data_IF_378897022957
#
_entry.id   IF_378897022957
#
_cell.length_a   1.000
_cell.length_b   1.000
_cell.length_c   1.000
_cell.angle_alpha   90.00
_cell.angle_beta   90.00
_cell.angle_gamma   90.00
#
_symmetry.space_group_name_H-M   'P 1'
#
loop_
_entity.id
_entity.type
_entity.pdbx_description
1 polymer ?
#
# COMPACT_ATOMS: atom_id res chain seq x y z
N UNK A 1 6.79 -0.24 37.77
CA UNK A 1 5.29 -0.65 36.71
C UNK A 1 6.39 -2.12 36.41
N UNK A 2 5.02 -2.76 36.42
CA UNK A 2 5.26 -4.05 36.05
C UNK A 2 6.03 -3.85 34.40
N UNK A 3 7.04 -4.79 34.10
CA UNK A 3 7.51 -4.74 32.68
C UNK A 3 6.44 -5.10 31.44
N UNK A 4 5.43 -5.83 31.61
CA UNK A 4 4.47 -6.08 31.25
C UNK A 4 3.77 -5.01 30.49
N UNK A 5 2.91 -4.06 31.41
CA UNK A 5 2.59 -2.67 31.18
C UNK A 5 3.11 -1.90 30.21
N UNK A 6 4.64 -1.99 30.35
CA UNK A 6 5.40 -1.40 29.50
C UNK A 6 5.33 -1.64 28.16
N UNK A 7 5.57 -2.86 27.98
CA UNK A 7 5.68 -3.44 26.55
C UNK A 7 4.12 -3.45 26.08
N UNK A 8 3.12 -3.80 26.91
CA UNK A 8 1.75 -2.78 26.60
C UNK A 8 1.70 -1.86 25.55
N UNK A 9 2.16 -0.84 25.73
CA UNK A 9 2.08 0.23 25.56
C UNK A 9 2.94 0.50 24.53
N UNK A 10 3.98 0.52 23.87
CA UNK A 10 5.36 -0.40 22.88
C UNK A 10 4.90 -1.04 21.87
N UNK A 11 3.40 -1.86 21.96
CA UNK A 11 3.87 -2.54 21.30
C UNK A 11 2.57 -2.20 20.07
N UNK A 12 2.43 -1.63 20.11
CA UNK A 12 0.77 -1.11 19.41
C UNK A 12 0.93 0.29 18.08
N UNK A 13 1.86 1.09 18.43
CA UNK A 13 2.00 1.99 17.67
C UNK A 13 3.63 2.52 17.45
N UNK A 14 4.40 2.67 16.73
CA UNK A 14 5.91 3.37 16.46
C UNK A 14 5.38 5.07 15.29
N UNK A 15 6.67 6.00 16.21
CA UNK A 15 7.17 6.74 15.79
C UNK A 15 8.33 6.59 15.00
N UNK A 16 8.58 7.37 13.81
CA UNK A 16 10.44 6.78 13.14
C UNK A 16 10.91 8.11 13.05
N UNK A 17 10.44 9.17 13.24
CA UNK A 17 11.12 10.41 13.75
C UNK A 17 12.30 10.45 14.62
N UNK A 18 13.82 11.04 14.09
CA UNK A 18 14.80 10.92 15.15
C UNK A 18 14.87 12.39 15.60
N UNK A 19 14.15 13.02 15.04
CA UNK A 19 14.24 14.85 15.54
C UNK A 19 13.61 14.90 16.98
N UNK A 20 14.77 15.35 18.01
CA UNK A 20 14.89 15.60 18.79
C UNK A 20 14.32 17.01 19.51
N UNK A 21 13.70 17.63 18.78
CA UNK A 21 12.98 19.00 18.97
C UNK A 21 11.78 19.29 18.47
N UNK A 22 10.91 18.21 18.08
CA UNK A 22 8.95 18.15 18.06
C UNK A 22 8.72 18.53 19.30
N UNK A 23 9.35 19.33 20.11
CA UNK A 23 8.42 20.73 20.95
C UNK A 23 6.72 20.99 19.77
N UNK A 24 5.95 19.58 20.28
CA UNK A 24 5.11 20.42 19.11
C UNK A 24 4.52 21.44 20.03
N UNK A 25 4.82 22.61 19.20
CA UNK A 25 3.93 23.57 19.15
C UNK A 25 2.30 23.24 19.11
N UNK A 26 0.74 23.85 19.66
CA UNK A 26 -0.21 23.68 19.68
C UNK A 26 -0.65 22.74 18.39
N UNK A 27 -0.46 23.10 17.06
CA UNK A 27 -1.02 22.58 16.24
C UNK A 27 -0.37 21.72 15.05
N UNK A 28 0.05 20.65 15.72
CA UNK A 28 0.75 19.64 15.16
C UNK A 28 -0.14 18.75 13.92
N UNK A 29 -1.42 18.66 14.11
CA UNK A 29 -2.14 18.62 12.85
C UNK A 29 -2.92 19.93 12.30
N UNK A 30 -2.28 20.00 10.62
CA UNK A 30 -3.14 20.83 10.07
C UNK A 30 -4.21 20.37 8.97
N UNK A 31 -5.48 20.92 8.64
CA UNK A 31 -6.12 21.03 8.08
C UNK A 31 -6.03 21.64 6.27
N UNK A 32 -6.41 20.59 5.31
CA UNK A 32 -5.86 21.25 4.08
C UNK A 32 -6.84 20.88 3.27
N UNK A 33 -7.40 22.01 2.40
CA UNK A 33 -8.16 21.70 1.59
C UNK A 33 -7.78 20.74 0.16
N UNK A 34 -8.44 20.61 -0.77
CA UNK A 34 -7.50 19.84 -2.03
C UNK A 34 -6.94 18.96 -2.17
N UNK A 35 -6.83 18.01 -0.59
CA UNK A 35 -5.33 17.19 -0.23
C UNK A 35 -5.63 16.07 -1.93
N UNK A 36 -4.14 15.55 -1.72
CA UNK A 36 -3.53 14.42 -2.60
C UNK A 36 -3.02 13.81 -1.76
N UNK A 37 -3.93 12.90 -1.33
CA UNK A 37 -3.69 11.71 -0.62
C UNK A 37 -3.43 10.24 -1.25
N UNK A 38 -1.98 9.91 -1.43
CA UNK A 38 -1.91 8.48 -1.55
C UNK A 38 -2.36 7.20 -0.71
N UNK A 39 -3.09 6.38 -1.28
CA UNK A 39 -3.46 4.99 0.02
C UNK A 39 -2.54 4.13 -1.18
N UNK A 40 -1.43 3.50 0.02
CA UNK A 40 -0.67 2.07 -0.38
C UNK A 40 -1.33 0.86 0.14
N UNK A 41 -1.67 -0.05 -0.63
CA UNK A 41 -2.32 -1.25 -0.37
C UNK A 41 -0.85 -2.14 -1.10
N UNK A 42 -0.06 -2.72 -0.12
CA UNK A 42 0.82 -4.06 -0.40
C UNK A 42 -0.15 -5.27 -0.41
N UNK A 43 0.30 -5.53 -1.33
CA UNK A 43 0.00 -7.30 -1.38
C UNK A 43 1.02 -8.15 -1.14
N UNK A 44 1.76 -8.17 0.01
CA UNK A 44 2.63 -8.95 0.87
C UNK A 44 2.77 -10.26 0.38
N UNK A 45 3.92 -11.04 -0.69
CA UNK A 45 4.25 -12.24 -1.21
C UNK A 45 3.89 -12.43 -2.19
N UNK A 46 4.64 -11.50 -3.37
CA UNK A 46 4.88 -11.54 -4.54
C UNK A 46 3.50 -12.48 -5.54
N UNK A 47 2.41 -10.89 -5.23
CA UNK A 47 1.51 -11.61 -6.03
C UNK A 47 1.22 -11.57 -7.75
N UNK A 48 0.66 -12.85 -7.93
CA UNK A 48 0.45 -13.79 -9.19
C UNK A 48 -0.16 -12.65 -10.13
N UNK A 49 0.39 -11.67 -11.05
CA UNK A 49 -0.44 -10.49 -12.08
C UNK A 49 -0.85 -11.72 -13.01
N UNK A 50 -0.37 -12.55 -13.73
CA UNK A 50 -0.78 -13.49 -14.45
C UNK A 50 -2.10 -14.05 -13.96
N UNK A 51 -2.49 -14.60 -12.98
CA UNK A 51 -3.85 -15.12 -12.17
C UNK A 51 -4.35 -13.55 -11.53
N UNK A 52 -4.19 -12.31 -11.62
CA UNK A 52 -4.94 -11.00 -11.39
C UNK A 52 -5.25 -10.05 -12.71
N UNK A 53 -4.39 -10.19 -13.43
CA UNK A 53 -4.54 -9.46 -15.01
C UNK A 53 -4.07 -10.51 -15.69
N UNK A 54 -5.65 -11.42 -16.72
CA UNK A 54 -5.27 -12.59 -17.09
C UNK A 54 -5.09 -12.39 -18.61
N UNK A 55 -4.20 -13.12 -19.19
CA UNK A 55 -3.90 -12.96 -20.78
C UNK A 55 -4.91 -14.16 -21.83
N UNK A 56 -6.47 -13.98 -21.08
CA UNK A 56 -7.07 -15.25 -21.06
C UNK A 56 -7.16 -15.66 -22.79
N UNK A 57 -6.20 -15.22 -23.66
CA UNK A 57 -6.60 -15.27 -24.88
C UNK A 57 -5.04 -16.55 -25.15
N UNK A 58 -3.98 -16.48 -24.41
CA UNK A 58 -2.66 -16.69 -25.04
C UNK A 58 -2.99 -17.91 -24.47
N UNK A 59 -2.31 -19.10 -25.49
CA UNK A 59 -2.25 -20.54 -25.49
C UNK A 59 -1.23 -20.71 -24.65
N UNK A 60 -0.19 -19.88 -24.63
CA UNK A 60 1.25 -20.25 -23.58
C UNK A 60 0.39 -19.89 -21.89
N UNK A 61 -0.05 -19.41 -21.88
CA UNK A 61 -0.55 -19.25 -20.67
C UNK A 61 -1.14 -20.34 -19.97
N UNK A 62 -2.58 -20.59 -20.77
CA UNK A 62 -2.99 -22.23 -20.34
C UNK A 62 -1.95 -23.30 -20.83
N UNK A 63 -0.92 -23.48 -21.52
CA UNK A 63 -0.04 -24.50 -21.70
C UNK A 63 0.96 -23.95 -20.29
N UNK A 64 1.29 -23.13 -19.71
CA UNK A 64 2.20 -22.94 -18.63
C UNK A 64 1.55 -23.18 -17.34
N UNK A 65 0.16 -23.12 -17.56
CA UNK A 65 -0.54 -23.43 -16.01
C UNK A 65 -1.80 -24.57 -16.14
N UNK A 66 -1.89 -25.38 -16.34
CA UNK A 66 -2.20 -26.70 -16.41
C UNK A 66 -3.61 -26.71 -15.63
N UNK A 67 -3.21 -26.21 -14.16
CA UNK A 67 -4.27 -26.50 -13.25
C UNK A 67 -4.72 -24.98 -12.20
N UNK A 68 -3.78 -24.18 -12.99
CA UNK A 68 -4.02 -22.66 -11.93
C UNK A 68 -4.49 -21.89 -13.07
N UNK A 69 -4.28 -21.81 -14.94
CA UNK A 69 -4.95 -20.79 -15.09
C UNK A 69 -6.76 -20.86 -15.47
N UNK A 70 -6.50 -19.47 -15.47
CA UNK A 70 -8.57 -18.86 -15.17
C UNK A 70 -8.73 -19.52 -16.57
N UNK A 71 -10.00 -19.66 -16.59
CA UNK A 71 -10.47 -20.31 -18.12
C UNK A 71 -11.26 -18.79 -18.50
N UNK A 72 -11.01 -18.74 -19.94
CA UNK A 72 -11.44 -17.91 -20.47
C UNK A 72 -12.98 -16.95 -20.69
N UNK A 73 -13.83 -17.88 -20.21
CA UNK A 73 -15.27 -17.66 -19.87
C UNK A 73 -15.71 -16.97 -18.49
N UNK A 74 -14.58 -17.42 -17.44
CA UNK A 74 -14.74 -17.00 -16.18
C UNK A 74 -14.17 -15.70 -16.10
N UNK A 75 -13.23 -15.03 -17.16
CA UNK A 75 -12.21 -13.93 -16.84
C UNK A 75 -13.07 -12.50 -17.00
N UNK A 76 -13.25 -11.40 -16.59
CA UNK A 76 -13.47 -10.06 -17.19
C UNK A 76 -12.63 -9.62 -17.72
N UNK A 77 -13.34 -9.67 -18.98
CA UNK A 77 -12.63 -8.85 -20.28
C UNK A 77 -12.68 -7.70 -19.93
N UNK A 78 -10.98 -6.89 -19.92
CA UNK A 78 -10.77 -4.92 -20.01
C UNK A 78 -10.75 -4.58 -21.19
N UNK A 79 -9.94 -5.99 -22.03
CA UNK A 79 -9.64 -5.84 -23.47
C UNK A 79 -9.97 -6.93 -24.63
N UNK A 80 -9.86 -7.00 -25.94
CA UNK A 80 -9.71 -8.17 -26.86
C UNK A 80 -8.54 -9.32 -26.32
N UNK A 81 -7.39 -9.55 -25.50
CA UNK A 81 -6.63 -10.26 -24.46
C UNK A 81 -7.13 -10.25 -23.27
N UNK A 82 -6.80 -9.47 -22.91
CA UNK A 82 -6.96 -9.38 -21.35
C UNK A 82 -8.13 -8.81 -20.54
N UNK A 83 -7.95 -9.48 -19.09
CA UNK A 83 -9.19 -9.50 -18.24
C UNK A 83 -8.83 -9.43 -16.97
N UNK A 84 -9.82 -9.62 -15.99
CA UNK A 84 -9.45 -9.83 -14.40
C UNK A 84 -10.25 -10.97 -14.15
N UNK A 85 -9.24 -11.03 -12.88
CA UNK A 85 -9.49 -12.61 -12.25
C UNK A 85 -10.82 -12.59 -11.91
N UNK A 86 -11.92 -13.55 -11.54
CA UNK A 86 -13.45 -13.06 -11.43
C UNK A 86 -13.32 -12.60 -10.36
N UNK A 87 -12.70 -13.05 -9.14
CA UNK A 87 -12.38 -12.20 -7.72
C UNK A 87 -12.50 -10.73 -7.66
N UNK A 88 -12.08 -10.21 -8.79
CA UNK A 88 -11.95 -8.69 -8.59
C UNK A 88 -13.08 -8.39 -9.34
N UNK A 89 -14.65 -9.06 -9.51
CA UNK A 89 -16.13 -8.49 -9.64
C UNK A 89 -16.25 -7.05 -9.47
N UNK A 90 -15.69 -7.19 -7.76
CA UNK A 90 -16.17 -5.77 -7.12
C UNK A 90 -15.78 -4.37 -7.89
N UNK A 91 -14.51 -4.47 -8.25
CA UNK A 91 -14.04 -3.46 -8.92
C UNK A 91 -14.22 -2.86 -10.36
N UNK A 92 -15.28 -3.88 -11.12
CA UNK A 92 -16.27 -3.53 -12.67
C UNK A 92 -16.33 -1.65 -12.78
N UNK A 93 -17.63 -1.78 -11.42
CA UNK A 93 -17.78 -0.45 -11.39
C UNK A 93 -16.70 0.84 -11.51
N UNK A 94 -15.89 0.52 -11.06
CA UNK A 94 -14.81 1.69 -10.97
C UNK A 94 -14.09 1.66 -12.29
N UNK A 95 -14.25 0.53 -13.01
CA UNK A 95 -13.78 -0.13 -14.92
C UNK A 95 -14.04 0.79 -15.24
N UNK A 96 -15.58 0.95 -14.98
CA UNK A 96 -16.41 1.46 -16.11
C UNK A 96 -16.86 2.71 -15.85
N UNK A 97 -16.63 3.70 -15.00
CA UNK A 97 -16.24 4.83 -14.88
C UNK A 97 -14.86 5.60 -15.06
N UNK A 98 -14.12 4.29 -15.48
CA UNK A 98 -12.58 5.54 -16.04
C UNK A 98 -11.68 5.69 -14.84
N UNK A 99 -12.33 4.87 -13.58
CA UNK A 99 -11.41 5.35 -12.19
C UNK A 99 -10.32 4.53 -11.92
N UNK A 100 -10.27 3.67 -12.77
CA UNK A 100 -9.04 2.29 -12.45
C UNK A 100 -8.35 2.08 -13.33
N UNK A 101 -7.24 2.54 -13.50
CA UNK A 101 -6.02 1.87 -14.18
C UNK A 101 -5.19 0.67 -13.87
N UNK A 102 -4.37 -0.37 -14.60
CA UNK A 102 -3.67 -1.33 -14.34
C UNK A 102 -2.30 -0.91 -15.10
N UNK A 103 -1.35 -0.88 -14.61
CA UNK A 103 -0.13 -1.06 -14.90
C UNK A 103 0.60 -2.14 -15.51
N UNK A 104 0.96 -2.62 -16.71
CA UNK A 104 1.59 -4.07 -16.80
C UNK A 104 3.44 -3.61 -16.87
N UNK A 105 3.45 -4.93 -16.68
CA UNK A 105 4.80 -5.27 -17.36
C UNK A 105 6.01 -4.27 -16.00
N UNK A 106 5.19 -3.94 -15.02
CA UNK A 106 5.99 -3.27 -13.88
C UNK A 106 7.22 -4.13 -13.37
N UNK A 107 8.35 -3.69 -13.43
CA UNK A 107 10.00 -4.69 -12.70
C UNK A 107 10.97 -3.24 -12.51
N UNK A 108 12.24 -3.95 -12.14
CA UNK A 108 12.96 -3.35 -12.34
C UNK A 108 14.50 -4.23 -12.81
N UNK A 109 15.76 -3.70 -13.20
CA UNK A 109 16.91 -4.05 -13.91
C UNK A 109 17.14 -4.74 -12.56
N UNK A 110 18.01 -6.52 -12.84
CA UNK A 110 18.37 -6.94 -12.04
C UNK A 110 17.85 -7.44 -10.50
N UNK A 111 16.44 -7.98 -11.06
CA UNK A 111 15.50 -8.23 -10.03
C UNK A 111 16.19 -9.49 -8.76
N UNK A 112 16.02 -9.30 -7.77
CA UNK A 112 16.59 -9.98 -6.66
C UNK A 112 15.64 -11.23 -6.22
N UNK A 113 14.49 -10.86 -5.98
CA UNK A 113 13.33 -12.05 -5.86
C UNK A 113 13.52 -12.39 -4.40
N UNK A 114 14.32 -12.14 -3.50
CA UNK A 114 14.29 -12.08 -1.81
C UNK A 114 13.08 -11.27 -1.35
N UNK A 115 12.23 -11.89 -0.44
CA UNK A 115 10.67 -10.90 0.25
C UNK A 115 11.48 -9.56 0.65
N UNK A 116 12.84 -9.85 1.04
CA UNK A 116 13.06 -9.02 1.98
C UNK A 116 13.56 -7.76 1.12
N UNK A 117 14.82 -8.22 0.69
CA UNK A 117 15.35 -7.10 -0.44
C UNK A 117 14.71 -6.41 -1.40
N UNK A 118 14.01 -7.18 -1.58
CA UNK A 118 13.14 -6.82 -3.31
C UNK A 118 11.80 -6.00 -2.52
N UNK A 119 11.16 -5.93 -1.37
CA UNK A 119 10.28 -4.90 -1.03
C UNK A 119 11.07 -3.74 -0.23
N UNK A 120 12.40 -3.89 0.22
CA UNK A 120 13.00 -2.57 0.53
C UNK A 120 13.53 -1.56 -0.84
N UNK A 121 13.63 -2.10 -2.24
CA UNK A 121 13.80 -1.62 -3.54
C UNK A 121 12.61 -1.02 -3.96
N UNK A 122 11.64 -1.62 -3.29
CA UNK A 122 10.53 -0.96 -3.84
C UNK A 122 9.74 0.23 -2.89
N UNK A 123 10.02 0.12 -1.67
CA UNK A 123 9.76 0.85 -0.42
C UNK A 123 10.72 1.87 -0.07
N UNK A 124 11.98 1.85 -0.98
CA UNK A 124 13.13 3.11 -1.06
C UNK A 124 13.30 3.32 -2.80
N UNK A 125 12.48 2.74 -3.24
CA UNK A 125 12.86 3.40 -4.70
C UNK A 125 13.90 3.56 -5.10
N UNK A 126 15.05 2.74 -4.79
CA UNK A 126 16.18 2.68 -5.08
C UNK A 126 16.51 1.47 -5.98
N UNK A 127 17.65 1.60 -6.69
CA UNK A 127 18.49 0.81 -7.49
C UNK A 127 18.68 -0.62 -6.95
N UNK A 128 19.35 -0.94 -5.63
CA UNK A 128 19.87 -1.66 -5.22
C UNK A 128 19.68 -1.50 -3.79
N UNK A 129 19.31 -2.79 -2.90
CA UNK A 129 18.98 -2.73 -1.53
C UNK A 129 19.90 -2.18 -0.89
N UNK A 130 21.33 -1.87 -0.95
CA UNK A 130 22.17 -1.46 -0.22
C UNK A 130 22.62 0.13 -0.49
N UNK A 131 21.98 0.73 -1.27
CA UNK A 131 21.39 2.31 -1.21
C UNK A 131 20.34 2.90 -0.82
N UNK A 132 19.40 1.65 0.23
CA UNK A 132 18.74 2.11 1.27
C UNK A 132 18.85 3.20 1.72
N UNK A 133 17.93 3.91 2.34
CA UNK A 133 17.74 5.24 3.10
C UNK A 133 16.14 5.81 3.41
N UNK A 134 15.65 6.69 2.91
CA UNK A 134 14.46 7.20 3.52
C UNK A 134 13.25 6.27 2.19
N UNK A 135 12.41 6.07 3.00
CA UNK A 135 11.32 5.48 1.95
C UNK A 135 11.13 6.34 0.74
N UNK A 136 10.31 6.21 -0.18
CA UNK A 136 10.47 7.32 -1.36
C UNK A 136 9.04 8.07 -1.23
N UNK A 137 8.00 7.51 -0.51
CA UNK A 137 7.13 8.86 0.10
C UNK A 137 7.95 9.65 1.08
N UNK A 138 8.19 9.04 2.61
CA UNK A 138 9.06 9.87 3.04
C UNK A 138 9.83 10.91 2.32
N UNK A 139 10.85 10.92 1.82
CA UNK A 139 11.35 11.62 1.05
C UNK A 139 10.27 12.87 -0.04
N UNK A 140 9.95 12.53 -0.15
CA UNK A 140 8.71 13.83 -0.73
C UNK A 140 7.84 14.37 0.15
N UNK A 141 8.08 14.42 1.35
CA UNK A 141 7.25 14.75 2.64
C UNK A 141 8.68 15.24 3.73
N UNK A 142 10.07 15.34 3.13
CA UNK A 142 10.73 15.70 4.11
C UNK A 142 10.06 17.14 4.78
N UNK A 143 10.59 17.17 6.17
CA UNK A 143 10.07 18.22 6.95
C UNK A 143 8.59 18.25 7.52
N UNK A 144 7.79 17.01 6.91
CA UNK A 144 6.30 16.76 7.68
C UNK A 144 6.23 16.33 8.96
N UNK A 145 5.67 17.30 9.87
CA UNK A 145 5.18 16.35 11.25
C UNK A 145 4.81 15.17 11.29
N UNK A 146 3.99 14.75 9.98
CA UNK A 146 3.07 13.64 9.57
C UNK A 146 3.16 13.45 8.36
N UNK A 147 3.89 12.99 7.75
CA UNK A 147 3.97 12.61 6.51
C UNK A 147 3.12 11.55 6.19
N UNK A 148 3.21 10.58 6.82
CA UNK A 148 1.96 9.09 6.59
C UNK A 148 1.78 8.72 8.01
N UNK A 149 0.46 7.94 7.68
CA UNK A 149 0.08 6.75 8.63
C UNK A 149 0.16 5.46 7.90
N UNK A 150 0.82 4.00 8.58
CA UNK A 150 0.67 2.88 8.30
C UNK A 150 -0.52 2.02 9.35
N UNK A 151 -1.33 1.80 8.88
CA UNK A 151 -2.24 0.98 9.84
C UNK A 151 -1.46 -0.34 9.60
N UNK A 152 -0.34 -1.05 10.35
CA UNK A 152 0.34 -1.73 10.12
C UNK A 152 1.71 -1.73 11.24
N UNK A 153 2.59 -3.58 11.10
CA UNK A 153 3.71 -2.76 12.18
C UNK A 153 4.76 -2.29 11.46
N UNK A 154 5.07 -2.55 10.07
CA UNK A 154 5.85 -1.64 9.02
C UNK A 154 5.63 -0.58 8.47
N UNK A 155 6.13 0.45 8.77
CA UNK A 155 6.39 1.86 7.75
C UNK A 155 6.60 1.70 6.39
N UNK A 156 7.45 0.97 6.08
CA UNK A 156 7.72 0.79 4.39
C UNK A 156 8.21 1.97 4.02
N UNK A 157 7.58 2.57 2.77
CA UNK A 157 8.12 3.62 2.08
C UNK A 157 7.57 4.85 2.57
N UNK A 158 6.67 4.70 4.34
CA UNK A 158 6.66 6.12 4.74
C UNK A 158 8.13 6.09 5.95
N UNK A 159 8.74 5.05 6.23
CA UNK A 159 9.86 5.31 6.68
C UNK A 159 10.46 6.27 6.45
N UNK A 160 11.24 7.59 7.18
CA UNK A 160 12.61 8.45 7.28
C UNK A 160 13.09 9.10 8.19
N UNK A 161 13.93 9.64 7.92
CA UNK A 161 14.67 10.01 9.16
C UNK A 161 14.21 11.49 9.42
N UNK A 162 13.90 12.10 8.14
CA UNK A 162 13.32 13.74 7.98
C UNK A 162 11.80 14.07 7.54
N UNK A 163 10.90 12.85 8.02
CA UNK A 163 9.76 12.78 8.08
C UNK A 163 9.18 11.96 9.04
N UNK A 164 7.70 12.28 9.70
CA UNK A 164 7.55 11.95 10.70
C UNK A 164 6.24 10.92 10.05
N UNK A 165 6.35 9.72 10.64
CA UNK A 165 5.01 8.61 10.10
C UNK A 165 5.20 7.82 11.19
N UNK A 166 3.54 7.84 11.79
CA UNK A 166 2.94 6.81 12.53
C UNK A 166 2.53 5.42 12.00
N UNK A 167 3.54 4.43 12.50
CA UNK A 167 2.57 2.94 13.01
C UNK A 167 1.52 2.57 13.71
N UNK A 168 0.30 2.08 13.15
CA UNK A 168 -0.61 1.48 14.38
C UNK A 168 -1.39 0.44 14.05
N UNK A 169 -0.94 -0.01 15.17
CA UNK A 169 -1.09 -1.63 14.50
C UNK A 169 -2.52 -2.10 14.78
N UNK A 170 -3.10 -1.21 15.74
CA UNK A 170 -4.54 -1.59 16.24
C UNK A 170 -5.04 -0.02 16.60
N UNK A 171 -5.72 0.85 16.03
CA UNK A 171 -6.21 1.78 16.33
C UNK A 171 -7.02 2.47 17.37
N UNK A 172 -8.17 1.38 17.43
CA UNK A 172 -9.32 1.43 18.14
C UNK A 172 -8.19 0.92 19.95
N UNK A 173 -7.33 0.26 19.85
CA UNK A 173 -7.08 -0.32 21.16
C UNK A 173 -5.51 0.83 21.50
N UNK A 174 -5.05 1.52 20.25
CA UNK A 174 -4.28 2.22 20.69
C UNK A 174 -5.25 3.56 21.48
N UNK A 175 -5.87 4.05 20.49
CA UNK A 175 -6.72 5.43 21.87
C UNK A 175 -7.22 4.89 22.99
N UNK A 176 -7.64 3.77 23.24
CA UNK A 176 -7.52 3.15 24.93
C UNK A 176 -6.62 3.33 25.94
N UNK A 177 -5.34 3.17 24.77
CA UNK A 177 -4.06 3.31 25.85
C UNK A 177 -3.34 4.68 26.26
N UNK A 178 -3.61 5.36 25.14
CA UNK A 178 -3.04 7.38 25.20
C UNK A 178 -3.19 7.62 26.74
N UNK A 179 -4.57 7.43 26.82
CA UNK A 179 -5.67 7.57 28.16
C UNK A 179 -4.78 7.18 29.63
N UNK A 180 -3.62 6.39 29.36
CA UNK A 180 -3.28 5.40 30.47
C UNK A 180 -1.98 6.11 31.03
N UNK A 181 -1.37 7.12 30.34
CA UNK A 181 0.02 7.15 30.40
C UNK A 181 0.44 8.41 30.79
N UNK A 182 -0.20 9.02 32.15
CA UNK A 182 0.30 10.10 32.93
C UNK A 182 0.96 9.80 34.25
N UNK A 183 2.05 8.85 33.87
CA UNK A 183 2.32 8.86 35.32
C UNK A 183 4.16 8.04 34.85
N UNK A 184 4.46 8.62 34.02
CA UNK A 184 6.01 7.88 33.28
C UNK A 184 7.06 9.52 33.90
N UNK A 185 6.86 10.48 34.24
CA UNK A 185 7.74 11.60 34.89
C UNK A 185 8.54 11.62 35.73
N UNK A 186 8.82 10.53 36.03
CA UNK A 186 10.08 10.24 37.15
C UNK A 186 11.43 9.98 36.66
N UNK A 187 12.47 11.20 36.56
CA UNK A 187 13.94 11.35 36.18
C UNK A 187 14.63 9.97 36.16
N UNK A 188 14.92 9.05 35.23
CA UNK A 188 15.55 8.89 34.87
C UNK A 188 16.89 9.03 34.11
N UNK A 189 18.03 8.96 34.80
CA UNK A 189 19.41 9.33 33.83
C UNK A 189 20.00 8.83 32.58
N UNK A 190 19.10 7.58 32.13
CA UNK A 190 19.73 7.03 31.12
C UNK A 190 18.39 7.71 29.96
N UNK A 191 19.85 7.78 29.12
CA UNK A 191 19.31 8.52 27.81
C UNK A 191 18.68 7.73 26.45
N UNK A 192 18.80 7.03 26.55
CA UNK A 192 17.89 6.19 26.01
C UNK A 192 16.35 5.64 26.13
N UNK A 193 16.24 5.62 27.36
CA UNK A 193 14.79 5.59 28.39
C UNK A 193 14.44 6.75 28.33
N UNK A 194 15.01 8.05 28.29
CA UNK A 194 14.36 9.28 28.11
C UNK A 194 13.71 9.70 26.82
N UNK A 195 14.68 9.33 25.83
CA UNK A 195 14.18 8.83 24.60
C UNK A 195 12.91 8.63 24.20
N UNK A 196 13.11 6.65 24.79
CA UNK A 196 11.32 5.87 24.22
C UNK A 196 10.38 6.53 25.06
N UNK A 197 10.76 7.19 26.77
CA UNK A 197 9.94 8.38 27.01
C UNK A 197 8.98 9.30 26.57
N UNK A 198 9.77 9.92 25.96
CA UNK A 198 9.94 11.31 25.00
C UNK A 198 8.96 11.14 23.44
N UNK A 199 9.38 9.64 22.89
CA UNK A 199 8.72 9.06 21.53
C UNK A 199 7.54 8.43 22.22
N UNK A 200 7.09 8.21 23.21
CA UNK A 200 5.73 7.64 23.81
C UNK A 200 5.18 8.88 23.88
N UNK A 201 5.46 9.97 24.93
CA UNK A 201 4.83 10.64 25.29
C UNK A 201 3.87 11.87 23.85
N UNK A 202 4.96 12.12 22.83
CA UNK A 202 4.78 12.35 21.53
C UNK A 202 3.49 11.86 20.86
N UNK A 203 3.86 10.38 20.47
CA UNK A 203 2.84 9.17 20.45
C UNK A 203 1.32 9.34 20.74
N UNK A 204 1.51 9.57 22.38
CA UNK A 204 0.24 9.86 23.43
C UNK A 204 -0.92 11.16 22.88
N UNK A 205 0.38 12.22 22.74
CA UNK A 205 -0.21 13.69 22.68
C UNK A 205 -0.87 13.57 20.96
N UNK A 206 -0.10 12.59 20.13
CA UNK A 206 -0.69 12.61 18.64
C UNK A 206 -2.19 11.90 18.53
N UNK A 207 -1.76 10.61 19.72
CA UNK A 207 -3.10 9.70 19.65
C UNK A 207 -4.45 10.76 20.00
N UNK A 208 -4.08 11.57 21.39
CA UNK A 208 -5.33 12.63 21.59
C UNK A 208 -5.72 13.55 21.00
N UNK A 209 -4.62 14.03 20.08
CA UNK A 209 -5.17 15.18 19.00
C UNK A 209 -6.41 14.32 18.12
N UNK A 210 -5.43 13.51 17.38
CA UNK A 210 -6.32 12.66 16.47
C UNK A 210 -7.80 12.20 16.74
N UNK A 211 -7.83 11.76 18.34
CA UNK A 211 -9.05 10.95 19.29
C UNK A 211 -10.43 12.37 18.93
N UNK A 212 -9.50 13.26 18.78
CA UNK A 212 -10.93 14.60 18.96
C UNK A 212 -11.29 15.09 17.22
N UNK A 213 -10.96 14.64 16.35
CA UNK A 213 -11.13 14.93 14.85
C UNK A 213 -11.95 13.56 14.53
N UNK A 214 -12.11 12.32 15.23
CA UNK A 214 -12.53 11.40 14.56
C UNK A 214 -13.66 11.50 15.18
N UNK A 215 -14.24 12.07 16.23
CA UNK A 215 -15.78 12.41 16.66
C UNK A 215 -16.49 12.45 15.80
N UNK A 216 -16.63 13.56 14.65
CA UNK A 216 -17.72 13.94 13.97
C UNK A 216 -17.85 13.37 12.28
N UNK A 217 -17.08 11.92 12.55
CA UNK A 217 -17.00 11.59 11.09
C UNK A 217 -18.19 10.81 10.67
N UNK A 218 -18.67 11.10 9.27
CA UNK A 218 -19.85 10.09 9.28
C UNK A 218 -19.55 9.13 9.39
N UNK A 219 -20.40 7.93 9.73
CA UNK A 219 -20.32 7.00 9.51
C UNK A 219 -19.80 6.17 8.19
N UNK A 220 -19.69 4.89 7.64
CA UNK A 220 -19.46 4.10 6.07
C UNK A 220 -20.65 4.05 5.47
N UNK A 221 -21.05 4.95 4.61
CA UNK A 221 -22.45 4.41 4.00
C UNK A 221 -22.47 2.69 3.57
N UNK A 222 -21.52 2.12 3.68
CA UNK A 222 -21.27 0.74 2.97
C UNK A 222 -20.23 0.22 3.84
N UNK A 223 -20.92 -0.64 4.80
CA UNK A 223 -19.69 -1.00 5.75
C UNK A 223 -18.26 -1.69 5.35
N UNK A 224 -17.33 -1.70 5.81
CA UNK A 224 -16.36 -2.51 5.49
C UNK A 224 -16.25 -3.83 5.91
N UNK A 225 -15.81 -4.93 4.51
CA UNK A 225 -15.56 -6.38 5.17
C UNK A 225 -15.17 -6.35 6.35
N UNK A 226 -15.92 -7.16 6.90
CA UNK A 226 -14.96 -8.36 8.24
C UNK A 226 -14.23 -9.14 8.66
N UNK A 227 -12.73 -8.02 7.83
CA UNK A 227 -11.89 -8.83 8.07
C UNK A 227 -10.54 -7.62 7.94
N UNK A 228 -9.61 -8.14 8.51
CA UNK A 228 -7.98 -7.68 9.05
C UNK A 228 -7.97 -6.28 7.65
N UNK A 229 -7.68 -6.20 6.47
CA UNK A 229 -8.06 -5.00 5.44
C UNK A 229 -9.27 -4.09 5.65
N UNK A 230 -9.92 -5.28 6.40
CA UNK A 230 -11.48 -3.78 6.16
C UNK A 230 -11.71 -3.06 7.01
N UNK A 231 -11.27 -3.78 8.08
CA UNK A 231 -10.54 -3.07 9.20
C UNK A 231 -9.83 -1.64 9.21
N UNK A 232 -8.89 -1.96 8.77
CA UNK A 232 -7.35 -1.01 8.29
C UNK A 232 -7.74 0.11 7.10
N UNK A 233 -9.08 -0.26 6.30
CA UNK A 233 -9.26 0.66 5.03
C UNK A 233 -10.59 1.45 6.03
N UNK A 234 -11.19 1.01 7.11
CA UNK A 234 -12.17 1.44 7.82
C UNK A 234 -11.31 3.04 8.38
N UNK A 235 -10.63 2.44 9.39
CA UNK A 235 -9.35 3.63 9.69
C UNK A 235 -8.78 4.60 8.65
N UNK A 236 -8.33 4.15 7.78
CA UNK A 236 -8.06 5.11 6.48
C UNK A 236 -9.16 5.92 6.26
N UNK A 237 -10.08 5.21 6.18
CA UNK A 237 -11.54 6.19 5.62
C UNK A 237 -11.75 7.18 6.67
N UNK A 238 -11.67 6.78 8.23
CA UNK A 238 -12.00 7.57 9.10
C UNK A 238 -11.12 8.90 9.47
N UNK A 239 -9.57 8.98 9.21
CA UNK A 239 -8.59 9.68 8.72
C UNK A 239 -8.85 10.55 7.73
N UNK A 240 -9.18 9.83 6.97
CA UNK A 240 -9.14 10.99 5.36
C UNK A 240 -10.32 11.52 5.60
N UNK A 241 -11.46 11.20 6.54
CA UNK A 241 -12.52 12.01 6.45
C UNK A 241 -12.08 13.49 7.65
N UNK A 242 -11.36 13.44 8.56
CA UNK A 242 -11.14 14.17 9.49
C UNK A 242 -10.34 15.64 8.76
N UNK A 243 -10.51 15.32 7.66
CA UNK A 243 -9.90 16.65 6.59
C UNK A 243 -8.10 16.96 7.27
N UNK A 244 -7.64 16.36 8.03
CA UNK A 244 -6.28 16.70 8.43
C UNK A 244 -5.38 16.45 6.89
N UNK A 245 -3.95 16.98 7.26
CA UNK A 245 -3.18 17.23 5.65
C UNK A 245 -2.43 16.07 6.12
N UNK A 246 -2.69 14.44 6.02
CA UNK A 246 -1.87 13.59 6.01
C UNK A 246 -1.59 12.79 4.65
N UNK A 247 -0.65 13.00 4.26
CA UNK A 247 -0.33 12.76 2.22
C UNK A 247 -0.63 11.33 1.82
N UNK A 248 -0.05 10.25 3.29
CA UNK A 248 0.02 9.05 2.69
C UNK A 248 -0.52 8.26 3.78
N UNK A 249 -1.60 6.99 3.40
CA UNK A 249 -1.68 6.01 3.81
C UNK A 249 -0.85 4.23 3.74
N UNK A 250 -0.53 3.57 4.66
CA UNK A 250 0.01 2.51 3.75
C UNK A 250 -0.75 1.36 4.51
N UNK A 251 -1.63 0.41 4.21
CA UNK A 251 -2.12 -0.97 4.50
C UNK A 251 -1.41 -2.16 3.91
N UNK A 252 -1.70 -3.52 4.74
CA UNK A 252 -1.28 -4.68 3.88
C UNK A 252 -2.11 -5.55 4.26
N UNK A 253 -2.03 -6.48 2.64
CA UNK A 253 -2.64 -7.69 2.74
C UNK A 253 -1.84 -8.76 2.27
N UNK A 254 -1.72 -9.48 3.41
CA UNK A 254 -0.54 -10.60 3.59
C UNK A 254 -1.44 -12.03 2.86
N UNK A 255 -0.18 -12.69 2.28
CA UNK A 255 -0.84 -14.17 1.96
C UNK A 255 -0.61 -14.76 0.72
N UNK A 256 0.06 -13.83 -0.54
CA UNK A 256 0.19 -14.08 -1.56
C UNK A 256 1.23 -14.78 -2.06
N UNK A 257 2.36 -15.04 -1.01
CA UNK A 257 3.15 -16.19 -1.26
C UNK A 257 2.68 -17.54 -1.40
N UNK A 258 2.35 -17.66 -2.60
CA UNK A 258 1.33 -19.39 -2.87
C UNK A 258 2.42 -19.82 -3.85
N UNK A 259 2.91 -20.58 -2.98
CA UNK A 259 4.11 -21.61 -3.47
C UNK A 259 3.20 -23.01 -3.62
N UNK A 260 2.04 -23.73 -3.40
CA UNK A 260 1.16 -24.58 -3.07
C UNK A 260 -0.53 -24.73 -3.01
N UNK A 261 -1.06 -25.20 -4.58
CA UNK A 261 -2.60 -25.02 -4.25
C UNK A 261 -2.79 -23.88 -4.30
N UNK A 262 -2.34 -22.96 -5.37
CA UNK A 262 -2.62 -21.36 -5.25
C UNK A 262 -4.18 -21.00 -5.26
N UNK A 263 -4.81 -21.47 -6.42
CA UNK A 263 -5.87 -21.18 -6.67
C UNK A 263 -6.93 -20.31 -6.13
N UNK A 264 -7.01 -21.27 -4.96
CA UNK A 264 -8.48 -20.91 -4.08
C UNK A 264 -7.62 -19.75 -2.89
N UNK A 265 -6.45 -19.43 -2.83
CA UNK A 265 -6.07 -18.81 -1.75
C UNK A 265 -5.38 -17.54 -2.42
N UNK A 266 -5.46 -17.54 -3.65
CA UNK A 266 -5.33 -16.11 -4.43
C UNK A 266 -6.76 -15.47 -4.87
N UNK A 267 -7.50 -16.57 -5.37
CA UNK A 267 -8.53 -16.20 -5.39
C UNK A 267 -9.52 -15.53 -4.65
N UNK A 268 -8.88 -16.25 -3.05
CA UNK A 268 -9.64 -15.56 -1.98
C UNK A 268 -9.10 -13.87 -1.30
N UNK A 269 -7.59 -14.02 -1.60
CA UNK A 269 -7.62 -12.71 -1.30
C UNK A 269 -7.23 -11.47 -2.58
N UNK A 270 -7.77 -11.81 -3.90
CA UNK A 270 -8.87 -10.89 -4.72
C UNK A 270 -9.81 -10.65 -4.35
N UNK A 271 -10.43 -11.38 -3.78
CA UNK A 271 -11.71 -10.77 -3.51
C UNK A 271 -12.04 -9.87 -2.20
N UNK A 272 -11.49 -10.24 -1.05
CA UNK A 272 -10.97 -9.93 0.27
C UNK A 272 -10.48 -7.90 -0.63
N UNK A 273 -9.63 -8.33 -1.89
CA UNK A 273 -8.92 -7.28 -1.91
C UNK A 273 -9.92 -6.13 -2.92
N UNK A 274 -10.78 -6.44 -3.86
CA UNK A 274 -11.78 -6.27 -4.21
C UNK A 274 -13.06 -5.82 -3.69
N UNK A 275 -13.12 -6.38 -2.20
CA UNK A 275 -14.34 -6.14 -2.11
C UNK A 275 -14.36 -5.11 -1.07
N UNK A 276 -13.21 -4.67 -0.26
CA UNK A 276 -12.51 -3.47 0.71
C UNK A 276 -12.19 -2.36 -0.66
N UNK A 277 -11.68 -3.14 -1.26
CA UNK A 277 -11.09 -0.81 -1.94
C UNK A 277 -13.10 -0.65 -2.81
N UNK A 278 -13.95 -1.79 -3.42
CA UNK A 278 -14.84 -1.04 -3.72
C UNK A 278 -15.59 -0.36 -2.50
N UNK A 279 -15.97 -0.94 -0.96
CA UNK A 279 -16.38 -0.27 -0.11
C UNK A 279 -15.59 1.23 0.50
N UNK A 280 -14.17 0.97 -0.08
CA UNK A 280 -13.46 2.41 0.20
C UNK A 280 -13.80 3.28 -0.68
N UNK A 281 -14.02 2.99 -2.18
CA UNK A 281 -14.35 3.85 -3.27
C UNK A 281 -15.98 4.59 -2.91
N UNK A 282 -16.63 3.00 -2.35
CA UNK A 282 -17.94 3.83 -2.31
C UNK A 282 -18.20 5.03 -1.05
N UNK A 283 -17.58 4.48 -0.12
CA UNK A 283 -17.61 5.26 1.39
C UNK A 283 -16.77 7.00 0.66
N UNK A 284 -15.32 7.18 0.26
CA UNK A 284 -14.93 8.17 -0.31
C UNK A 284 -16.25 9.61 -1.13
N UNK A 285 -16.55 8.06 -1.99
CA UNK A 285 -18.02 9.12 -2.87
C UNK A 285 -18.87 9.70 -2.38
N UNK A 286 -19.69 9.35 -1.14
CA UNK A 286 -20.35 10.03 -0.10
C UNK A 286 -19.68 10.23 0.62
N UNK A 287 -18.50 10.84 0.90
CA UNK A 287 -18.00 11.81 1.70
C UNK A 287 -17.64 13.50 0.81
N UNK A 288 -17.42 12.70 -0.98
CA UNK A 288 -16.99 13.98 -1.84
C UNK A 288 -15.40 13.80 -1.49
N UNK A 289 -14.70 13.40 -0.88
CA UNK A 289 -13.23 12.61 -0.75
C UNK A 289 -12.65 12.13 -2.00
N UNK A 290 -13.70 11.83 -3.10
CA UNK A 290 -12.65 10.33 -3.79
C UNK A 290 -12.19 11.07 -4.98
N UNK A 291 -12.42 11.71 -5.33
CA UNK A 291 -10.81 13.23 -6.52
C UNK A 291 -10.18 13.95 -5.29
N UNK A 292 -9.87 13.39 -4.22
CA UNK A 292 -8.41 13.47 -3.40
C UNK A 292 -7.83 12.59 -2.94
N UNK A 293 -8.03 11.25 -3.72
CA UNK A 293 -7.72 10.03 -3.49
C UNK A 293 -6.84 9.36 -3.97
N UNK A 294 -5.68 8.73 -4.21
CA UNK A 294 -5.07 8.27 -4.75
C UNK A 294 -5.14 6.44 -4.68
N UNK A 295 -5.63 5.43 -5.26
CA UNK A 295 -5.38 4.27 -4.40
C UNK A 295 -4.26 3.55 -5.35
N UNK A 296 -3.30 2.75 -4.94
CA UNK A 296 -2.03 1.69 -5.14
C UNK A 296 -1.79 1.00 -5.17
N UNK A 297 -1.80 -0.34 -5.34
CA UNK A 297 -1.64 -1.78 -5.20
C UNK A 297 -0.30 -1.87 -5.17
N UNK A 298 0.89 -2.31 -4.48
CA UNK A 298 2.06 -2.83 -4.80
C UNK A 298 2.34 -4.21 -4.15
N UNK A 299 3.78 -4.52 -4.93
CA UNK A 299 3.85 -6.14 -4.83
C UNK A 299 5.63 -5.75 -4.77
N UNK A 300 6.28 -6.63 -4.09
CA UNK A 300 7.90 -6.68 -4.02
C UNK A 300 8.33 -7.71 -5.36
N UNK A 301 7.69 -8.29 -5.80
CA UNK A 301 7.57 -8.77 -7.54
C UNK A 301 6.60 -9.46 -7.96
N UNK A 302 6.76 -10.00 -9.34
CA UNK A 302 5.82 -10.63 -9.51
C UNK A 302 5.64 -12.47 -9.42
N UNK A 303 4.87 -13.39 -10.33
CA UNK A 303 5.44 -14.91 -10.37
C UNK A 303 5.73 -15.62 -11.98
N UNK A 304 5.97 -16.71 -11.62
CA UNK A 304 7.08 -17.15 -13.32
C UNK A 304 5.78 -17.46 -13.72
N UNK A 305 5.97 -17.27 -15.10
CA UNK A 305 4.51 -18.04 -16.17
C UNK A 305 4.22 -19.75 -15.77
N UNK A 306 5.64 -20.62 -15.85
CA UNK A 306 5.28 -21.43 -15.56
C UNK A 306 4.60 -22.33 -14.12
N UNK A 307 3.51 -22.76 -13.82
CA UNK A 307 3.28 -23.61 -12.42
C UNK A 307 4.03 -24.59 -12.23
N UNK A 308 4.78 -24.35 -11.04
CA UNK A 308 5.08 -25.47 -10.57
C UNK A 308 4.66 -27.14 -9.86
N UNK A 309 5.32 -27.87 -9.58
CA UNK A 309 4.96 -29.08 -9.31
C UNK A 309 3.74 -29.08 -7.66
N UNK A 310 3.38 -28.64 -7.37
CA UNK A 310 2.67 -28.09 -6.19
C UNK A 310 1.06 -27.24 -6.35
N UNK A 311 0.86 -27.01 -7.65
CA UNK A 311 -0.07 -25.90 -8.20
C UNK A 311 0.09 -25.10 -7.29
N UNK A 312 1.09 -24.44 -7.65
CA UNK A 312 1.32 -22.78 -6.71
C UNK A 312 2.65 -22.37 -8.03
N UNK A 313 2.86 -20.89 -7.61
CA UNK A 313 4.05 -20.80 -8.42
C UNK A 313 5.22 -20.23 -7.66
N UNK A 314 6.46 -20.17 -8.65
CA UNK A 314 7.74 -19.63 -7.94
C UNK A 314 7.89 -18.39 -7.84
N UNK A 315 8.81 -17.83 -7.41
CA UNK A 315 8.48 -16.24 -7.37
C UNK A 315 9.60 -16.02 -8.97
N UNK A 316 8.96 -14.74 -9.42
CA UNK A 316 9.22 -14.34 -10.79
C UNK A 316 9.68 -12.75 -10.62
N UNK A 317 9.40 -12.13 -11.76
CA UNK A 317 10.09 -11.01 -11.61
C UNK A 317 9.18 -9.68 -11.93
N UNK A 318 8.58 -9.56 -13.20
CA UNK A 318 7.64 -8.58 -13.66
C UNK A 318 5.62 -8.67 -13.49
N UNK A 319 4.98 -7.77 -12.82
CA UNK A 319 4.03 -7.68 -12.37
C UNK A 319 2.71 -6.82 -12.66
N UNK A 320 1.84 -6.88 -12.84
CA UNK A 320 0.72 -6.04 -12.70
C UNK A 320 0.67 -5.19 -11.29
N UNK A 321 -0.13 -3.87 -10.97
CA UNK A 321 -0.27 -2.84 -10.27
C UNK A 321 -1.51 -2.35 -10.50
N UNK A 322 -2.48 -2.07 -9.73
CA UNK A 322 -4.06 -1.58 -9.95
C UNK A 322 -3.72 -0.15 -9.06
N UNK A 323 -4.31 0.80 -10.10
CA UNK A 323 -3.83 2.13 -9.56
C UNK A 323 -6.01 2.52 -9.53
N UNK A 324 -6.08 3.48 -8.49
CA UNK A 324 -7.59 3.58 -8.70
C UNK A 324 -8.15 5.04 -8.14
N UNK A 325 -8.68 5.99 -8.15
CA UNK A 325 -9.04 7.42 -7.67
C UNK A 325 -10.04 8.61 -8.44
N UNK A 326 -10.58 9.37 -7.99
CA UNK A 326 -11.32 10.16 -9.00
C UNK A 326 -10.91 10.68 -10.00
N UNK A 327 -9.70 10.73 -10.09
CA UNK A 327 -8.65 11.74 -10.73
C UNK A 327 -7.86 10.62 -12.32
N UNK A 328 -7.84 9.31 -11.76
CA UNK A 328 -7.42 8.59 -12.34
C UNK A 328 -7.93 8.21 -13.69
N UNK A 329 -7.05 8.55 -14.94
CA UNK A 329 -7.22 8.11 -16.46
C UNK A 329 -7.23 6.83 -16.31
N UNK A 330 -8.49 5.81 -16.29
CA UNK A 330 -8.58 4.82 -16.68
C UNK A 330 -8.17 3.97 -17.61
N UNK A 331 -7.89 2.68 -17.26
CA UNK A 331 -7.14 1.87 -19.03
C UNK A 331 -6.05 1.11 -18.76
N UNK A 332 -5.10 0.71 -19.51
CA UNK A 332 -4.13 -0.84 -19.38
C UNK A 332 -3.19 0.18 -19.88
N UNK A 333 -2.06 0.55 -19.06
CA UNK A 333 -0.89 1.25 -19.02
C UNK A 333 0.26 -0.03 -19.24
N UNK A 334 1.42 1.03 -19.85
CA UNK A 334 2.55 -0.49 -20.31
C UNK A 334 1.98 -1.54 -21.19
N UNK A 335 3.12 -2.21 -21.79
CA UNK A 335 2.88 -3.31 -22.33
C UNK A 335 2.13 -4.47 -21.74
N UNK A 336 1.38 -5.72 -21.95
CA UNK A 336 1.71 -7.12 -21.15
C UNK A 336 3.01 -7.98 -21.85
N UNK A 337 3.81 -7.73 -20.56
CA UNK A 337 5.00 -8.74 -20.85
C UNK A 337 4.58 -9.92 -21.69
N UNK A 338 6.04 -10.33 -22.73
CA UNK A 338 5.98 -11.35 -23.74
C UNK A 338 5.74 -12.33 -22.60
N UNK A 339 5.44 -13.69 -22.81
CA UNK A 339 4.90 -14.93 -22.67
C UNK A 339 5.95 -16.20 -23.08
N UNK A 340 6.53 -15.54 -24.01
CA UNK A 340 7.25 -16.17 -25.29
C UNK A 340 8.57 -16.38 -24.84
N UNK A 341 9.14 -14.69 -24.32
CA UNK A 341 10.49 -14.65 -24.49
C UNK A 341 10.75 -13.74 -23.13
N UNK A 342 11.30 -14.97 -22.54
CA UNK A 342 11.72 -14.90 -21.00
C UNK A 342 12.65 -14.96 -20.72
N UNK A 343 13.46 -14.37 -19.56
CA UNK A 343 14.44 -13.88 -18.83
C UNK A 343 15.15 -15.95 -18.71
N UNK A 344 16.42 -15.48 -18.64
CA UNK A 344 17.58 -16.77 -18.40
C UNK A 344 17.19 -17.50 -17.03
N UNK A 345 16.33 -17.23 -16.98
CA UNK A 345 15.91 -17.92 -15.35
C UNK A 345 14.18 -18.38 -15.26
N UNK A 346 13.59 -18.01 -16.93
CA UNK A 346 12.01 -17.86 -16.90
C UNK A 346 11.29 -16.90 -16.32
N UNK A 347 11.55 -16.06 -16.04
CA UNK A 347 11.22 -14.55 -15.56
C UNK A 347 10.50 -13.73 -16.71
N UNK A 348 9.74 -13.33 -16.46
CA UNK A 348 8.86 -12.12 -17.25
C UNK A 348 9.71 -11.18 -17.52
N UNK A 349 9.87 -10.44 -18.54
CA UNK A 349 10.64 -9.34 -18.64
C UNK A 349 9.89 -8.02 -18.18
N UNK A 350 10.59 -7.19 -17.40
CA UNK A 350 9.70 -6.24 -17.17
C UNK A 350 9.94 -5.34 -18.54
N UNK A 351 8.99 -4.20 -18.79
CA UNK A 351 8.75 -3.19 -19.68
C UNK A 351 8.53 -1.90 -19.26
N UNK A 352 8.43 -1.67 -17.56
CA UNK A 352 7.83 -0.81 -17.24
C UNK A 352 8.67 -0.42 -15.41
N UNK A 353 9.58 0.41 -16.02
CA UNK A 353 10.19 0.25 -14.36
C UNK A 353 9.15 1.33 -13.20
N UNK A 354 9.45 0.20 -12.06
CA UNK A 354 8.37 0.91 -11.50
C UNK A 354 8.33 2.15 -10.42
N UNK A 355 9.80 3.22 -10.46
CA UNK A 355 9.80 4.62 -10.46
C UNK A 355 9.41 5.32 -11.14
N UNK A 356 9.07 4.87 -12.43
CA UNK A 356 8.29 5.55 -13.55
C UNK A 356 7.06 5.88 -13.09
N UNK A 357 6.80 5.09 -12.37
CA UNK A 357 5.05 5.30 -11.76
C UNK A 357 5.25 5.88 -10.36
N UNK A 358 6.59 5.86 -10.25
CA UNK A 358 6.86 6.93 -8.42
C UNK A 358 6.89 8.28 -9.03
N UNK A 359 7.95 8.55 -10.36
CA UNK A 359 7.84 9.90 -10.64
C UNK A 359 6.86 10.70 -11.35
N UNK A 360 5.64 9.65 -11.55
CA UNK A 360 3.90 10.06 -11.68
C UNK A 360 3.34 10.38 -10.45
N UNK A 361 3.67 9.86 -9.50
CA UNK A 361 2.78 10.02 -8.32
C UNK A 361 3.58 11.48 -7.63
N UNK A 362 4.76 11.45 -7.77
CA UNK A 362 5.74 12.80 -7.25
C UNK A 362 5.33 14.09 -8.11
N UNK A 363 4.97 13.72 -9.26
CA UNK A 363 4.99 14.94 -10.23
C UNK A 363 4.14 15.28 -10.78
N UNK A 364 2.71 13.95 -11.06
CA UNK A 364 1.40 14.74 -11.47
C UNK A 364 0.68 14.84 -10.12
N UNK A 365 0.73 14.03 -8.89
CA UNK A 365 -0.15 13.48 -8.00
C UNK A 365 0.27 15.21 -6.97
N UNK A 366 1.18 14.88 -6.26
CA UNK A 366 1.47 15.66 -5.92
C UNK A 366 2.49 17.19 -6.04
N UNK A 367 2.30 17.25 -7.04
CA UNK A 367 3.42 18.89 -7.62
C UNK A 367 4.78 18.90 -7.80
N UNK A 368 5.30 17.65 -6.84
CA UNK A 368 6.69 17.81 -7.01
C UNK A 368 7.50 18.07 -8.14
N UNK A 369 8.97 18.53 -8.42
CA UNK A 369 9.99 18.61 -9.76
C UNK A 369 10.41 16.67 -9.22
N UNK A 370 9.71 16.19 -10.49
CA UNK A 370 10.85 15.16 -11.18
C UNK A 370 10.88 14.95 -12.37
N UNK A 371 11.70 14.28 -13.05
CA UNK A 371 11.77 13.62 -14.80
C UNK A 371 10.68 13.79 -15.47
N UNK A 372 10.43 14.61 -16.15
CA UNK A 372 8.72 14.92 -17.15
C UNK A 372 9.32 13.62 -18.38
N UNK A 373 10.30 12.77 -18.64
CA UNK A 373 10.48 11.98 -19.52
C UNK A 373 10.54 10.36 -19.04
N UNK A 374 10.31 10.30 -17.47
CA UNK A 374 10.15 9.11 -17.08
C UNK A 374 8.78 8.50 -16.55
N UNK A 375 7.18 8.97 -16.78
CA UNK A 375 6.20 9.23 -16.59
C UNK A 375 5.06 8.31 -17.28
N UNK A 376 4.07 7.73 -16.17
CA UNK A 376 3.42 7.26 -16.91
C UNK A 376 1.92 8.21 -16.26
N UNK A 377 1.63 8.28 -17.79
CA UNK A 377 0.44 9.22 -17.43
C UNK A 377 -0.99 8.60 -17.13
N UNK A 378 -1.31 8.27 -16.51
CA UNK A 378 -2.34 7.77 -15.66
C UNK A 378 -3.25 8.86 -15.05
N UNK A 379 -2.90 9.80 -14.41
CA UNK A 379 -3.28 11.17 -13.45
C UNK A 379 -3.67 12.40 -14.73
#
# INVERSE_FOLDING_TARGET
MKRRQFLQGLGLATLSSLAPHLVLANNVLTMAQNRRILVLVELKGANDGLNTLIPYTSTAYHTARPNIAIPAAEVHRLSSSVGLHPALQPLLPAWQKSEMAWLQGLGYPDPNRSHFESIEIWDSGVHDASERGDGWVAQCFSGYELGGVAIDTNLGPLYGETCGALSVSDPARFIRLSRKINALQAASSNTALQYIINVQNQIDILASSLESYLQDIPAPATPFPANPLGRSLHSVYSLIGTGLNIPAYKVTLSGFDTHVSQQHTHANLLQVLAENLAALRANLLNLGMWNEVLVMTYSEFGRRLQENGSRGTDHGAASCHLLMGGKVRGGLYGEYPSLLDLDERGDLIYNTDFRDLYATIKGDWWGQETDTTQRVHFL
#
